data_IF_350284916208
#
_entry.id   IF_350284916208
#
_cell.length_a   1.000
_cell.length_b   1.000
_cell.length_c   1.000
_cell.angle_alpha   90.00
_cell.angle_beta   90.00
_cell.angle_gamma   90.00
#
_symmetry.space_group_name_H-M   'P 1'
#
loop_
_entity.id
_entity.type
_entity.pdbx_description
1 polymer ?
#
# COMPACT_ATOMS: atom_id res chain seq x y z
N UNK A 1 21.66 10.21 -0.77
CA UNK A 1 20.96 10.38 -1.23
C UNK A 1 19.25 9.44 -1.67
N UNK A 2 18.19 10.58 -1.45
CA UNK A 2 17.11 10.30 -1.83
C UNK A 2 16.67 9.05 -2.94
N UNK A 3 15.28 8.15 -2.63
CA UNK A 3 15.32 7.25 -3.65
C UNK A 3 14.84 7.89 -4.93
N UNK A 4 14.06 8.95 -4.87
CA UNK A 4 13.71 9.86 -6.18
C UNK A 4 15.48 10.11 -7.14
N UNK A 5 16.26 10.50 -6.81
CA UNK A 5 17.11 10.69 -7.31
C UNK A 5 18.06 9.56 -7.93
N UNK A 6 17.85 8.50 -7.19
CA UNK A 6 17.95 7.29 -8.05
C UNK A 6 17.13 6.80 -8.97
N UNK A 7 15.80 7.03 -8.89
CA UNK A 7 14.79 6.18 -9.63
C UNK A 7 14.78 7.64 -10.93
N UNK A 8 15.48 9.21 -11.16
CA UNK A 8 15.76 9.58 -12.07
C UNK A 8 17.32 9.62 -12.84
N UNK A 9 17.98 8.60 -11.97
CA UNK A 9 19.71 8.42 -12.45
C UNK A 9 19.09 7.10 -13.37
N UNK A 10 18.31 6.08 -12.57
CA UNK A 10 18.22 5.06 -13.80
C UNK A 10 16.98 5.46 -14.79
N UNK A 11 16.25 6.28 -15.24
CA UNK A 11 15.65 6.48 -16.01
C UNK A 11 16.58 7.26 -16.96
N UNK A 12 17.41 8.04 -16.63
CA UNK A 12 18.65 9.29 -18.02
C UNK A 12 19.36 8.00 -18.47
N UNK A 13 19.75 6.67 -17.93
CA UNK A 13 20.58 5.99 -18.64
C UNK A 13 19.86 4.77 -19.47
N UNK A 14 18.37 5.04 -19.57
CA UNK A 14 17.64 4.01 -20.64
C UNK A 14 17.16 3.10 -20.19
N UNK A 15 17.13 2.76 -18.81
CA UNK A 15 16.97 1.21 -17.69
C UNK A 15 15.97 1.28 -17.84
N UNK A 16 15.62 -0.52 -18.27
CA UNK A 16 14.31 -1.05 -18.31
C UNK A 16 13.91 -0.97 -17.10
N UNK A 17 12.64 -0.39 -16.97
CA UNK A 17 12.01 -0.41 -15.44
C UNK A 17 10.81 -1.60 -15.05
N UNK A 18 10.37 -2.03 -15.85
CA UNK A 18 9.42 -2.95 -15.79
C UNK A 18 8.76 -3.63 -15.33
N UNK A 19 9.71 -4.84 -15.35
CA UNK A 19 9.88 -5.99 -14.46
C UNK A 19 11.39 -5.43 -12.81
N UNK A 20 10.49 -6.59 -11.84
CA UNK A 20 11.82 -6.62 -10.78
C UNK A 20 13.56 -6.88 -10.96
N UNK A 21 13.42 -7.96 -11.95
CA UNK A 21 14.74 -8.02 -12.40
C UNK A 21 15.21 -6.81 -13.20
N UNK A 22 14.84 -6.47 -14.08
CA UNK A 22 15.26 -5.46 -14.92
C UNK A 22 15.87 -3.92 -14.24
N UNK A 23 15.10 -3.70 -12.69
CA UNK A 23 15.36 -2.86 -11.89
C UNK A 23 16.56 -3.60 -11.08
N UNK A 24 16.85 -4.80 -10.67
CA UNK A 24 17.49 -5.26 -9.86
C UNK A 24 19.09 -5.44 -10.66
N UNK A 25 18.73 -5.31 -11.97
CA UNK A 25 20.16 -5.68 -13.22
C UNK A 25 20.30 -4.16 -13.23
N UNK A 26 20.02 -3.06 -13.43
CA UNK A 26 19.81 -2.01 -13.61
C UNK A 26 20.78 -1.05 -11.85
N UNK A 27 20.38 -1.66 -10.73
CA UNK A 27 20.58 -1.38 -9.91
C UNK A 27 22.23 -2.02 -9.10
N UNK A 28 22.57 -3.12 -10.07
CA UNK A 28 23.70 -3.99 -9.64
C UNK A 28 24.45 -3.06 -10.22
N UNK A 29 24.37 -2.18 -11.12
CA UNK A 29 25.65 -1.26 -12.08
C UNK A 29 25.82 -0.01 -10.73
N UNK A 30 24.87 0.10 -9.62
CA UNK A 30 24.93 1.46 -8.79
C UNK A 30 25.20 0.90 -6.93
N UNK A 31 24.21 -0.15 -6.78
CA UNK A 31 24.36 -0.81 -5.37
C UNK A 31 23.44 -2.55 -5.66
N UNK A 32 23.96 -2.87 -4.36
CA UNK A 32 23.75 -4.80 -4.44
C UNK A 32 22.33 -4.69 -3.11
N UNK A 33 21.62 -3.54 -2.58
CA UNK A 33 21.01 -3.45 -2.06
C UNK A 33 19.60 -4.26 -2.27
N UNK A 34 19.47 -5.41 -2.05
CA UNK A 34 17.99 -6.03 -2.62
C UNK A 34 16.76 -5.05 -1.60
N UNK A 35 16.69 -4.80 -0.45
CA UNK A 35 15.55 -4.26 0.00
C UNK A 35 15.75 -2.89 -1.01
N UNK A 36 16.31 -1.62 -1.12
CA UNK A 36 16.62 -0.71 -1.86
C UNK A 36 15.91 -1.20 -3.47
N UNK A 37 16.51 -1.90 -3.66
CA UNK A 37 15.95 -2.65 -5.03
C UNK A 37 14.41 -2.65 -5.02
N UNK A 38 13.68 -3.39 -3.94
CA UNK A 38 12.34 -3.81 -3.79
C UNK A 38 11.82 -1.98 -3.79
N UNK A 39 12.24 -1.42 -3.07
CA UNK A 39 11.66 -0.16 -2.22
C UNK A 39 11.55 0.66 -3.86
N UNK A 40 12.13 0.81 -4.67
CA UNK A 40 12.16 1.71 -6.03
C UNK A 40 11.98 0.65 -7.06
N UNK A 41 11.42 -0.66 -7.10
CA UNK A 41 10.34 -1.40 -7.53
C UNK A 41 9.35 -0.69 -7.56
N UNK A 42 8.73 -0.91 -6.15
CA UNK A 42 7.07 -0.83 -5.83
C UNK A 42 6.92 0.99 -6.10
N UNK A 43 8.02 1.95 -5.67
CA UNK A 43 7.74 3.16 -5.80
C UNK A 43 7.17 3.54 -7.58
N UNK A 44 8.35 3.15 -8.32
CA UNK A 44 8.25 3.26 -9.91
C UNK A 44 6.55 2.51 -10.40
N UNK A 45 6.19 1.16 -9.56
CA UNK A 45 4.75 0.74 -10.43
C UNK A 45 3.66 1.52 -9.63
N UNK A 46 3.96 1.75 -8.33
CA UNK A 46 2.95 2.90 -7.49
C UNK A 46 2.53 3.91 -8.61
N UNK A 47 3.62 4.64 -9.10
CA UNK A 47 3.37 5.39 -9.69
C UNK A 47 3.10 4.80 -11.26
N UNK A 48 3.40 4.15 -11.89
CA UNK A 48 2.97 3.83 -13.28
C UNK A 48 1.27 3.30 -13.11
N UNK A 49 1.37 2.75 -11.58
CA UNK A 49 -0.47 1.86 -11.70
C UNK A 49 -1.41 3.25 -11.40
N UNK A 50 -1.11 4.47 -10.82
CA UNK A 50 -2.10 5.47 -10.58
C UNK A 50 -3.01 5.76 -11.53
N UNK A 51 -2.82 6.23 -12.59
CA UNK A 51 -3.81 6.33 -13.45
C UNK A 51 -4.91 5.28 -13.50
N UNK A 52 -3.93 3.53 -13.70
CA UNK A 52 -4.76 3.30 -13.94
C UNK A 52 -5.90 2.34 -12.69
N UNK A 53 -5.83 2.46 -11.71
CA UNK A 53 -6.37 2.47 -10.74
C UNK A 53 -7.23 3.50 -10.09
N UNK A 54 -7.03 5.26 -10.71
CA UNK A 54 -8.12 5.76 -10.66
C UNK A 54 -9.33 5.20 -11.47
N UNK A 55 -9.36 4.69 -12.26
CA UNK A 55 -10.49 4.18 -13.22
C UNK A 55 -11.40 3.62 -12.74
N UNK A 56 -10.67 2.50 -11.62
CA UNK A 56 -11.90 1.28 -10.99
C UNK A 56 -12.47 1.97 -10.20
N UNK A 57 -13.68 1.44 -10.07
CA UNK A 57 -14.67 1.67 -9.22
C UNK A 57 -14.53 1.36 -7.63
N UNK A 58 -14.71 2.50 -6.59
CA UNK A 58 -13.85 2.10 -5.12
C UNK A 58 -14.45 0.62 -4.72
N UNK A 59 -15.63 0.70 -4.43
CA UNK A 59 -16.39 -0.92 -4.40
C UNK A 59 -15.54 -2.06 -5.20
N UNK A 60 -15.00 -2.12 -5.75
CA UNK A 60 -14.02 -2.94 -6.84
C UNK A 60 -12.54 -3.02 -6.45
N UNK A 61 -12.26 -2.23 -5.57
CA UNK A 61 -10.87 -2.11 -4.81
C UNK A 61 -10.86 -2.91 -3.66
N UNK A 62 -9.93 -4.27 -3.77
CA UNK A 62 -9.15 -4.13 -2.68
C UNK A 62 -8.37 -4.04 -1.64
N UNK A 63 -8.55 -4.24 -0.43
CA UNK A 63 -7.41 -3.70 0.78
C UNK A 63 -6.83 -5.17 0.81
N UNK A 64 -5.57 -5.27 1.08
CA UNK A 64 -5.27 -6.03 1.82
C UNK A 64 -4.33 -5.80 2.97
N UNK A 65 -4.21 -6.28 3.96
CA UNK A 65 -3.74 -5.93 5.24
C UNK A 65 -3.27 -6.82 6.02
N UNK A 66 -1.66 -6.63 6.34
CA UNK A 66 -0.46 -7.91 7.01
C UNK A 66 -1.22 -8.20 8.38
N UNK A 67 -1.12 -9.73 8.67
CA UNK A 67 -1.79 -10.01 9.95
C UNK A 67 -0.89 -9.22 11.09
N UNK A 68 0.60 -9.09 10.14
CA UNK A 68 1.76 -8.00 11.11
C UNK A 68 1.29 -7.07 12.21
N UNK A 69 -0.40 -6.40 11.34
CA UNK A 69 -0.07 -5.47 12.29
C UNK A 69 -1.37 -5.39 13.59
N UNK A 70 -1.77 -6.64 13.70
CA UNK A 70 -2.86 -7.46 14.68
C UNK A 70 -2.07 -7.04 15.89
N UNK A 71 -2.41 -6.87 17.31
CA UNK A 71 -1.65 -6.77 18.54
C UNK A 71 -2.28 -8.41 18.75
N UNK A 72 -1.34 -9.61 18.70
CA UNK A 72 -1.76 -10.61 18.88
C UNK A 72 -2.23 -11.14 20.47
N UNK A 73 -2.13 -10.42 21.21
CA UNK A 73 -2.47 -10.73 22.44
C UNK A 73 -3.78 -10.10 22.84
N UNK A 74 -4.24 -9.23 22.42
CA UNK A 74 -5.51 -8.66 22.62
C UNK A 74 -6.17 -8.29 21.28
N UNK A 75 -6.16 -9.12 20.13
CA UNK A 75 -7.35 -8.68 19.06
C UNK A 75 -7.95 -10.11 19.22
N UNK A 76 -9.47 -9.64 19.10
CA UNK A 76 -10.07 -10.81 19.52
C UNK A 76 -10.88 -11.30 18.18
N UNK A 77 -10.02 -10.72 16.78
CA UNK A 77 -10.37 -11.24 15.63
C UNK A 77 -10.27 -13.15 15.50
N UNK A 78 -11.11 -13.32 14.63
CA UNK A 78 -11.00 -14.55 14.85
C UNK A 78 -10.74 -14.99 12.50
N UNK A 79 -9.95 -16.11 12.39
CA UNK A 79 -9.62 -16.77 11.39
C UNK A 79 -11.24 -17.25 10.28
N UNK A 80 -11.28 -16.61 9.67
CA UNK A 80 -12.07 -16.98 8.70
C UNK A 80 -11.70 -17.30 7.48
N UNK A 81 -11.90 -17.68 6.27
CA UNK A 81 -12.06 -18.21 5.19
C UNK A 81 -11.24 -17.32 3.95
N UNK A 82 -11.05 -16.35 4.57
CA UNK A 82 -9.98 -15.13 3.54
C UNK A 82 -9.39 -14.66 4.71
N UNK A 83 -9.15 -14.72 5.77
CA UNK A 83 -7.91 -14.18 6.96
C UNK A 83 -9.23 -13.69 8.29
N UNK A 84 -8.16 -13.23 8.63
CA UNK A 84 -8.76 -12.48 9.93
C UNK A 84 -9.82 -11.64 9.95
N UNK A 85 -11.32 -11.82 10.18
CA UNK A 85 -12.35 -11.28 10.75
C UNK A 85 -12.23 -10.19 11.68
N UNK A 86 -12.05 -8.86 11.09
CA UNK A 86 -11.96 -7.81 12.01
C UNK A 86 -13.05 -6.88 12.93
N UNK A 87 -13.07 -6.84 14.32
CA UNK A 87 -14.30 -6.42 14.89
C UNK A 87 -13.88 -4.90 15.41
N UNK A 88 -13.00 -3.89 14.61
CA UNK A 88 -12.87 -3.00 15.23
C UNK A 88 -12.52 -2.89 16.39
N UNK A 89 -11.65 -3.95 17.20
CA UNK A 89 -11.83 -3.39 18.59
C UNK A 89 -11.02 -2.81 19.00
N UNK A 90 -10.03 -1.47 18.06
CA UNK A 90 -9.35 -0.66 18.51
C UNK A 90 -7.84 -0.92 18.95
N UNK A 91 -7.18 -2.31 19.44
CA UNK A 91 -6.06 -2.37 19.90
C UNK A 91 -5.07 -2.47 18.45
N UNK A 92 -4.86 -2.07 17.52
CA UNK A 92 -4.13 -1.95 16.45
C UNK A 92 -5.03 -1.39 15.17
N UNK A 93 -3.92 -0.37 14.18
CA UNK A 93 -4.03 0.42 13.35
C UNK A 93 -5.17 0.05 11.96
N UNK A 94 -5.50 -1.31 11.99
CA UNK A 94 -6.11 -2.47 11.13
C UNK A 94 -7.93 -1.74 10.83
N UNK A 95 -8.24 -1.31 12.57
CA UNK A 95 -9.83 -0.87 12.53
C UNK A 95 -10.29 0.16 11.70
N UNK A 96 -9.28 0.97 12.15
CA UNK A 96 -8.86 2.63 11.60
C UNK A 96 -8.95 2.50 9.91
N UNK A 97 -7.98 1.63 9.70
CA UNK A 97 -7.89 1.76 8.18
C UNK A 97 -9.51 1.39 7.43
N UNK A 98 -9.63 0.60 8.15
CA UNK A 98 -10.79 -0.29 8.02
C UNK A 98 -12.23 0.49 7.31
N UNK A 99 -12.48 1.35 8.59
CA UNK A 99 -13.67 2.11 8.91
C UNK A 99 -13.37 3.38 7.78
N UNK A 100 -12.49 4.08 8.02
CA UNK A 100 -11.63 4.58 7.03
C UNK A 100 -12.06 4.19 5.35
N UNK A 101 -11.84 3.07 4.97
CA UNK A 101 -12.30 2.90 3.60
C UNK A 101 -13.57 2.59 3.42
N UNK A 102 -14.30 2.12 4.38
CA UNK A 102 -15.85 2.07 4.29
C UNK A 102 -16.55 3.30 4.33
N UNK A 103 -15.97 4.67 4.69
CA UNK A 103 -16.64 5.30 4.50
C UNK A 103 -16.40 6.07 3.39
N UNK A 104 -15.46 5.59 2.60
CA UNK A 104 -14.99 5.82 0.89
C UNK A 104 -15.46 5.17 0.04
N UNK A 105 -16.43 3.74 0.77
CA UNK A 105 -17.27 2.91 -0.29
C UNK A 105 -16.60 2.02 -0.32
N UNK A 106 -15.64 1.64 -0.03
CA UNK A 106 -14.88 -0.29 -0.23
C UNK A 106 -15.61 -0.93 0.27
N UNK A 107 -15.66 -1.81 -0.35
CA UNK A 107 -16.37 -3.15 0.62
C UNK A 107 -15.47 -4.26 0.47
N UNK A 108 -13.97 -4.89 0.19
CA UNK A 108 -13.26 -5.68 0.18
C UNK A 108 -12.17 -5.26 1.05
N UNK A 109 -12.23 -5.95 2.33
CA UNK A 109 -10.92 -6.19 3.38
C UNK A 109 -10.58 -6.87 3.87
N UNK A 110 -9.10 -7.58 3.24
CA UNK A 110 -8.54 -8.95 3.72
C UNK A 110 -7.16 -8.96 4.65
N UNK A 111 -7.50 -9.39 6.09
CA UNK A 111 -6.81 -9.33 6.79
C UNK A 111 -5.93 -10.27 6.91
N UNK A 112 -4.66 -10.84 6.22
CA UNK A 112 -4.19 -12.16 5.20
C UNK A 112 -2.69 -12.35 6.16
N UNK A 113 -2.31 -13.85 6.38
CA UNK A 113 -1.04 -14.15 6.93
C UNK A 113 0.00 -14.01 5.71
N UNK A 114 -0.23 -13.90 4.63
CA UNK A 114 0.49 -13.85 3.90
C UNK A 114 0.53 -13.92 1.93
N UNK A 115 1.16 -14.00 1.30
CA UNK A 115 0.74 -13.67 0.08
C UNK A 115 0.09 -15.25 -0.81
N UNK A 116 -0.07 -16.35 0.06
CA UNK A 116 -1.12 -17.58 -0.28
C UNK A 116 -2.42 -17.57 -0.35
N UNK A 117 -2.63 -16.89 0.90
CA UNK A 117 -4.41 -16.02 1.24
C UNK A 117 -4.82 -15.29 -0.32
N UNK A 118 -4.00 -14.06 -0.11
CA UNK A 118 -4.03 -12.94 -1.12
C UNK A 118 -4.03 -13.73 -2.72
N UNK A 119 -3.47 -14.43 -2.91
CA UNK A 119 -3.61 -15.37 -4.30
C UNK A 119 -4.76 -16.32 -4.07
N UNK A 120 -5.62 -16.63 -3.27
CA UNK A 120 -6.91 -17.64 -3.00
C UNK A 120 -7.72 -16.39 -3.12
N UNK A 121 -7.77 -15.47 -2.61
CA UNK A 121 -9.27 -14.85 -2.63
C UNK A 121 -8.77 -13.80 -4.33
N UNK A 122 -7.56 -13.38 -4.77
CA UNK A 122 -7.78 -13.01 -6.39
C UNK A 122 -8.01 -13.91 -7.13
N UNK A 123 -7.49 -15.18 -7.29
CA UNK A 123 -8.17 -16.44 -8.32
C UNK A 123 -9.65 -16.27 -8.07
N UNK A 124 -10.48 -16.16 -6.87
CA UNK A 124 -11.83 -16.50 -6.96
C UNK A 124 -12.58 -15.41 -7.52
N UNK A 125 -11.98 -13.99 -6.96
CA UNK A 125 -12.88 -13.14 -7.03
C UNK A 125 -12.43 -11.55 -8.05
N UNK A 126 -11.27 -12.15 -8.72
CA UNK A 126 -10.98 -11.54 -9.80
C UNK A 126 -12.08 -11.96 -10.81
N UNK A 127 -12.11 -13.19 -11.33
CA UNK A 127 -12.85 -13.97 -12.58
C UNK A 127 -14.30 -13.51 -12.55
N UNK A 128 -14.95 -13.13 -11.20
CA UNK A 128 -16.17 -12.92 -10.85
C UNK A 128 -16.68 -11.74 -11.04
N UNK A 129 -15.52 -10.64 -11.23
CA UNK A 129 -15.57 -9.39 -11.77
C UNK A 129 -15.85 -8.34 -10.51
N UNK A 130 -15.92 -9.03 -8.66
CA UNK A 130 -15.91 -8.15 -7.70
C UNK A 130 -14.32 -7.19 -6.97
N UNK A 131 -13.53 -8.24 -7.55
CA UNK A 131 -11.85 -7.27 -7.82
C UNK A 131 -11.72 -6.95 -9.29
N UNK A 132 -11.13 -5.47 -9.20
CA UNK A 132 -10.93 -5.13 -10.45
C UNK A 132 -9.17 -4.55 -10.06
N UNK A 133 -8.93 -4.02 -8.58
CA UNK A 133 -7.82 -3.59 -8.38
C UNK A 133 -7.56 -3.70 -7.08
N UNK A 134 -6.10 -3.70 -6.48
CA UNK A 134 -5.77 -4.09 -5.10
C UNK A 134 -4.80 -2.69 -4.66
N UNK A 135 -5.17 -2.49 -3.34
CA UNK A 135 -4.14 -1.73 -2.39
C UNK A 135 -3.42 -3.26 -1.42
N UNK A 136 -2.36 -2.94 -1.37
CA UNK A 136 -1.38 -3.74 -0.60
C UNK A 136 -0.76 -3.15 0.28
N UNK A 137 -0.90 -3.38 1.63
CA UNK A 137 -0.27 -2.74 2.86
C UNK A 137 0.31 -4.16 3.15
N UNK A 138 2.49 -4.13 3.18
CA UNK A 138 3.03 -4.92 3.61
C UNK A 138 4.50 -4.53 3.37
N UNK A 139 5.48 -5.39 3.85
CA UNK A 139 7.19 -4.95 3.64
C UNK A 139 7.12 -4.85 2.28
N UNK A 140 8.40 -4.04 1.77
CA UNK A 140 8.90 -4.04 0.66
C UNK A 140 8.79 -5.18 -0.02
N UNK A 141 9.32 -6.32 0.66
CA UNK A 141 9.75 -7.77 -0.64
C UNK A 141 8.09 -8.38 -0.86
N UNK A 142 7.30 -7.81 0.09
CA UNK A 142 6.18 -8.71 -0.45
C UNK A 142 5.45 -8.17 -1.10
N UNK A 143 5.46 -6.57 -1.51
CA UNK A 143 4.75 -5.27 -2.10
C UNK A 143 5.52 -5.91 -3.59
N UNK A 144 6.68 -5.87 -3.90
CA UNK A 144 7.36 -6.11 -4.88
C UNK A 144 7.21 -7.34 -5.74
N UNK A 145 6.92 -8.33 -4.89
CA UNK A 145 6.20 -9.60 -5.34
C UNK A 145 5.04 -9.74 -6.16
N UNK A 146 3.95 -9.05 -4.63
CA UNK A 146 2.56 -8.86 -5.08
C UNK A 146 2.78 -7.97 -6.36
N UNK A 147 3.16 -6.43 -6.54
CA UNK A 147 3.59 -6.13 -7.62
C UNK A 147 3.18 -6.35 -8.58
N UNK A 148 4.66 -7.52 -8.72
CA UNK A 148 5.24 -8.03 -10.02
C UNK A 148 4.28 -9.23 -10.97
N UNK A 149 3.06 -10.18 -9.45
CA UNK A 149 2.80 -10.70 -10.05
C UNK A 149 1.34 -10.14 -10.50
N UNK A 150 0.63 -8.82 -9.77
CA UNK A 150 -0.68 -8.23 -10.49
C UNK A 150 -0.54 -7.59 -11.89
N UNK A 151 1.29 -7.48 -11.63
CA UNK A 151 1.28 -6.20 -13.12
C UNK A 151 0.98 -7.05 -14.36
N UNK A 152 1.45 -8.81 -14.27
CA UNK A 152 1.12 -9.92 -15.65
C UNK A 152 -0.71 -10.10 -15.34
N UNK A 153 -1.01 -10.14 -14.76
CA UNK A 153 -2.74 -10.32 -14.39
C UNK A 153 -3.28 -9.05 -14.84
N UNK A 154 -2.65 -7.47 -14.75
CA UNK A 154 -3.44 -6.40 -15.43
C UNK A 154 -4.24 -5.83 -14.79
N UNK A 155 -3.98 -6.42 -13.41
CA UNK A 155 -4.28 -5.99 -12.00
C UNK A 155 -4.01 -4.51 -11.08
N UNK A 156 -4.04 -3.21 -11.35
CA UNK A 156 -3.71 -1.93 -10.87
C UNK A 156 -3.35 -2.09 -9.25
N UNK A 157 -2.35 -2.02 -8.93
CA UNK A 157 -1.73 -2.50 -7.37
C UNK A 157 -1.58 -0.74 -6.98
N UNK A 158 -2.03 -0.18 -5.96
CA UNK A 158 -1.33 0.95 -5.06
C UNK A 158 -0.84 0.10 -4.03
N UNK A 159 0.76 0.67 -3.57
CA UNK A 159 1.08 -0.10 -2.19
C UNK A 159 1.53 0.66 -1.51
N UNK A 160 1.40 0.89 -0.01
CA UNK A 160 2.18 1.33 0.97
C UNK A 160 2.76 0.33 2.22
N UNK A 161 4.15 1.14 1.78
CA UNK A 161 5.03 -0.08 2.90
C UNK A 161 4.85 0.26 4.29
N UNK A 162 4.97 -0.49 5.09
CA UNK A 162 5.11 -0.58 6.70
C UNK A 162 6.49 -0.09 6.91
N UNK A 163 6.36 1.14 7.90
CA UNK A 163 7.05 1.74 8.83
C UNK A 163 8.40 1.07 9.14
N UNK A 164 8.03 0.19 9.99
CA UNK A 164 8.57 -0.81 10.89
C UNK A 164 8.01 -2.14 10.28
N UNK A 165 8.99 -2.92 10.34
CA UNK A 165 8.43 -4.41 9.74
C UNK A 165 8.57 -5.52 10.86
N UNK A 166 8.24 -6.60 10.77
CA UNK A 166 8.37 -7.57 12.03
C UNK A 166 7.34 -8.16 12.58
N UNK A 167 6.83 -9.35 13.34
CA UNK A 167 5.60 -10.25 13.39
C UNK A 167 5.44 -9.48 14.73
N UNK A 168 5.65 -8.78 15.44
CA UNK A 168 5.12 -7.70 16.94
C UNK A 168 6.19 -6.27 16.94
N UNK A 169 4.79 -5.08 16.87
CA UNK A 169 5.23 -3.96 16.57
C UNK A 169 5.50 -3.73 15.21
N UNK A 170 5.06 -4.05 14.34
CA UNK A 170 4.63 -3.64 13.01
C UNK A 170 4.00 -2.14 13.15
N UNK A 171 4.85 -1.70 12.20
CA UNK A 171 3.87 0.22 12.09
C UNK A 171 3.54 0.32 11.03
N UNK A 172 2.74 0.83 10.67
CA UNK A 172 2.19 1.36 9.36
C UNK A 172 2.19 2.90 9.71
N UNK A 173 1.91 3.63 8.14
CA UNK A 173 1.73 5.14 8.77
C UNK A 173 0.47 4.94 8.10
N UNK A 174 -0.45 5.40 8.76
CA UNK A 174 -2.17 5.60 8.67
C UNK A 174 -2.37 6.55 7.81
N UNK A 175 -1.41 7.71 8.06
CA UNK A 175 -1.87 9.11 6.65
C UNK A 175 -1.48 8.84 5.48
N UNK A 176 -0.47 7.88 5.17
CA UNK A 176 -0.18 7.66 3.75
C UNK A 176 -1.07 6.42 3.42
N UNK A 177 -1.61 5.73 4.19
CA UNK A 177 -2.96 4.78 4.31
C UNK A 177 -4.50 4.81 3.53
N UNK A 178 -4.43 6.09 4.63
CA UNK A 178 -5.73 6.74 4.29
C UNK A 178 -5.13 7.81 2.39
N UNK A 179 -4.16 8.48 2.41
CA UNK A 179 -4.14 9.21 1.08
C UNK A 179 -4.02 7.74 -0.07
N UNK A 180 -3.55 6.64 -0.07
CA UNK A 180 -3.89 6.06 -1.27
C UNK A 180 -4.97 5.32 -1.10
N UNK A 181 -5.42 5.44 -0.15
CA UNK A 181 -7.47 5.12 0.02
C UNK A 181 -8.28 6.15 -0.85
N UNK A 182 -7.73 7.57 -0.83
CA UNK A 182 -8.33 8.28 -1.61
C UNK A 182 -8.19 8.55 -2.73
N UNK A 183 -7.40 7.92 -3.65
CA UNK A 183 -6.48 7.76 -4.92
C UNK A 183 -7.77 7.82 -5.67
N UNK A 184 -7.89 8.68 -6.64
CA UNK A 184 -9.15 8.54 -7.50
C UNK A 184 -10.77 8.81 -6.68
N UNK A 185 -10.70 9.29 -5.50
CA UNK A 185 -12.39 9.68 -4.83
C UNK A 185 -12.15 11.22 -5.18
N UNK A 186 -13.68 11.93 -5.16
CA UNK A 186 -13.81 13.29 -5.11
C UNK A 186 -13.83 13.95 -3.93
N UNK A 187 -13.49 13.19 -3.01
CA UNK A 187 -13.47 13.90 -1.94
C UNK A 187 -12.45 15.32 -1.71
N UNK A 188 -12.51 16.07 -1.75
CA UNK A 188 -12.15 17.23 -1.51
C UNK A 188 -11.25 17.71 -0.20
N UNK A 189 -9.91 16.86 0.24
CA UNK A 189 -8.72 16.64 1.27
C UNK A 189 -9.17 18.00 1.40
N UNK A 190 -10.16 18.29 2.60
CA UNK A 190 -9.42 19.81 3.08
C UNK A 190 -7.72 19.55 4.09
N UNK A 191 -7.12 20.02 3.71
CA UNK A 191 -5.60 20.40 4.06
C UNK A 191 -6.36 21.18 5.22
N UNK A 192 -5.76 20.91 7.00
CA UNK A 192 -6.07 21.68 7.69
C UNK A 192 -4.93 23.23 7.48
N UNK A 193 -5.58 23.95 7.25
CA UNK A 193 -5.09 25.53 7.47
C UNK A 193 -3.58 25.44 8.82
N UNK A 194 -2.63 25.23 8.27
CA UNK A 194 -1.73 25.64 9.32
C UNK A 194 -1.74 26.86 9.81
N UNK A 195 -1.90 27.42 10.65
CA UNK A 195 -2.40 28.74 11.25
C UNK A 195 -1.02 29.28 11.03
N UNK A 196 -0.71 30.65 10.28
CA UNK A 196 0.65 31.20 10.55
C UNK A 196 0.97 31.66 11.55
N UNK A 197 1.81 31.72 12.31
CA UNK A 197 3.06 31.81 13.08
C UNK A 197 2.31 33.15 13.93
N UNK A 198 2.26 33.06 14.76
CA UNK A 198 1.66 34.10 16.05
C UNK A 198 3.02 34.54 16.38
N UNK A 199 3.89 35.45 15.97
CA UNK A 199 4.59 36.33 16.87
C UNK A 199 4.43 37.88 15.98
N UNK A 200 4.29 38.66 16.94
CA UNK A 200 4.31 39.78 16.89
C UNK A 200 3.41 40.27 17.52
N UNK A 201 3.23 41.13 19.30
CA UNK A 201 2.75 42.18 19.88
C UNK A 201 3.15 41.97 20.94
N UNK A 202 4.22 42.84 21.24
CA UNK A 202 4.73 43.38 22.39
C UNK A 202 5.27 44.66 22.24
N UNK A 203 4.10 45.87 22.34
CA UNK A 203 4.16 47.25 22.21
C UNK A 203 4.19 47.64 23.71
N UNK A 204 4.83 47.83 24.36
CA UNK A 204 5.48 49.04 25.24
C UNK A 204 6.80 49.56 25.84
#
# INVERSE_FOLDING_TARGET
>A
MGIENIIAKLASIGSDLSTRNAVRMALSLISEDEELTDQIYVEIKNKAYKEDFTRIPIEKRAVFIPQCLRNVKECPAEFGEYGWECTKCGKCAIGEIIEYGEKLGYKHFYIVPGGSLVKKVLKEKVPRGEIKAAIGIACWPELAEASEKLSILKIPLQAVPLLRTGCINTIVDIKRAKEVLEIGTNLKVQKPLTSPDTSLQISF
#
